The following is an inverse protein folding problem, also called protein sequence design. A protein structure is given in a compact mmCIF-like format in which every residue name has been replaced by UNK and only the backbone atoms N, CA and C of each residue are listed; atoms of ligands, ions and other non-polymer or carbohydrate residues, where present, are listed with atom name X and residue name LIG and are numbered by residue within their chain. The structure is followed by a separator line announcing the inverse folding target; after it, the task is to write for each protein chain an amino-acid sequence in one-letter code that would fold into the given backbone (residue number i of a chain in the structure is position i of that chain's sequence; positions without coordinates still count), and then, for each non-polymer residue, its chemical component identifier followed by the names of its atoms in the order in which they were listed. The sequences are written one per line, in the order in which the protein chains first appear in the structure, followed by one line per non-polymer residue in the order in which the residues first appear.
data_IF_959230769289
#
_entry.id   IF_959230769289
#
_cell.length_a   1.000
_cell.length_b   1.000
_cell.length_c   1.000
_cell.angle_alpha   90.00
_cell.angle_beta   90.00
_cell.angle_gamma   90.00
#
_symmetry.space_group_name_H-M   'P 1'
#
loop_
_entity.id
_entity.type
_entity.pdbx_description
1 polymer ?
#
# COMPACT_ATOMS: atom_id res chain seq x y z
N UNK A 1 18.73 9.56 -26.35
CA UNK A 1 17.66 8.44 -27.17
C UNK A 1 16.40 9.48 -26.68
N UNK A 2 15.57 8.75 -27.73
CA UNK A 2 14.64 9.56 -27.44
C UNK A 2 13.46 8.54 -26.78
N UNK A 3 12.88 8.50 -26.03
CA UNK A 3 11.97 7.25 -25.43
C UNK A 3 10.56 7.51 -25.78
N UNK A 4 9.60 6.82 -26.29
CA UNK A 4 8.55 6.46 -26.41
C UNK A 4 7.46 5.97 -25.90
N UNK A 5 6.51 6.52 -25.09
CA UNK A 5 6.09 5.69 -23.96
C UNK A 5 4.54 5.75 -24.32
N UNK A 6 3.74 4.61 -24.47
CA UNK A 6 2.43 4.21 -24.60
C UNK A 6 1.69 4.35 -23.39
N UNK A 7 0.82 5.17 -22.84
CA UNK A 7 0.36 4.92 -21.41
C UNK A 7 -1.20 4.16 -21.30
N UNK A 8 -1.40 3.48 -20.56
CA UNK A 8 -2.43 2.39 -20.58
C UNK A 8 -2.43 1.56 -21.71
N UNK A 9 -1.46 0.97 -22.34
CA UNK A 9 -1.26 -0.22 -23.62
C UNK A 9 -1.94 -1.69 -23.03
N UNK A 10 -2.59 -2.29 -24.06
CA UNK A 10 -3.19 -3.36 -23.66
C UNK A 10 -4.38 -3.26 -22.40
N UNK A 11 -4.65 -2.28 -21.62
CA UNK A 11 -5.17 -2.41 -20.19
C UNK A 11 -6.61 -3.17 -20.26
N UNK A 12 -7.20 -3.13 -21.66
CA UNK A 12 -8.76 -4.22 -21.11
C UNK A 12 -8.13 -5.27 -21.89
N UNK A 13 -7.06 -5.80 -21.69
CA UNK A 13 -6.53 -7.09 -22.03
C UNK A 13 -6.67 -7.61 -20.29
N UNK A 14 -6.65 -7.15 -19.28
CA UNK A 14 -6.30 -7.31 -17.96
C UNK A 14 -7.22 -8.69 -17.89
N UNK A 15 -6.76 -9.58 -17.02
CA UNK A 15 -6.80 -10.80 -16.45
C UNK A 15 -7.53 -10.47 -14.87
N UNK A 16 -8.06 -10.22 -14.05
CA UNK A 16 -8.06 -10.12 -12.36
C UNK A 16 -7.01 -11.49 -11.84
N UNK A 17 -7.92 -12.45 -12.37
CA UNK A 17 -7.59 -13.61 -11.71
C UNK A 17 -6.24 -14.09 -11.76
N UNK A 18 -5.89 -14.14 -13.17
CA UNK A 18 -4.30 -14.16 -13.61
C UNK A 18 -2.92 -13.16 -12.43
N UNK A 19 -3.84 -11.86 -12.66
CA UNK A 19 -2.70 -11.29 -12.49
C UNK A 19 -2.58 -10.81 -10.93
N UNK A 20 -3.86 -11.62 -9.87
CA UNK A 20 -3.81 -11.37 -8.53
C UNK A 20 -3.36 -12.46 -7.83
N UNK A 21 -2.64 -13.44 -8.82
CA UNK A 21 -2.30 -14.50 -8.51
C UNK A 21 -1.26 -14.61 -6.87
N UNK A 22 -0.51 -13.61 -7.40
CA UNK A 22 0.29 -13.23 -5.68
C UNK A 22 -0.05 -12.58 -5.07
N UNK A 23 -1.20 -12.43 -4.70
CA UNK A 23 -2.09 -11.69 -3.82
C UNK A 23 -2.17 -12.59 -2.55
N UNK A 24 -1.87 -11.80 -1.35
CA UNK A 24 -2.28 -12.47 -0.39
C UNK A 24 -3.79 -12.50 0.07
N UNK A 25 -4.10 -11.28 -0.40
CA UNK A 25 -6.17 -11.19 -0.14
C UNK A 25 -7.01 -11.66 -1.47
N UNK A 26 -6.42 -12.90 -2.55
CA UNK A 26 -6.69 -14.01 -3.62
C UNK A 26 -8.06 -14.82 -2.62
N UNK A 27 -9.05 -14.47 -3.18
CA UNK A 27 -10.55 -14.83 -3.15
C UNK A 27 -10.59 -14.73 -1.64
N UNK A 28 -10.15 -13.26 -1.00
CA UNK A 28 -10.53 -13.18 0.05
C UNK A 28 -11.93 -12.49 0.36
N UNK A 29 -12.64 -13.11 0.78
CA UNK A 29 -14.38 -12.12 1.13
C UNK A 29 -13.88 -11.46 2.79
N UNK A 30 -14.58 -10.59 2.83
CA UNK A 30 -14.62 -10.05 4.19
C UNK A 30 -16.11 -10.74 4.97
N UNK A 31 -16.36 -11.04 5.95
CA UNK A 31 -17.55 -11.70 6.47
C UNK A 31 -18.71 -10.54 6.62
N UNK A 32 -19.78 -10.82 6.04
CA UNK A 32 -20.81 -9.90 6.38
C UNK A 32 -21.50 -9.55 7.98
N UNK A 33 -21.61 -8.42 8.36
CA UNK A 33 -22.01 -8.00 9.33
C UNK A 33 -20.61 -8.02 10.68
N UNK A 34 -19.46 -8.63 9.87
CA UNK A 34 -18.81 -8.45 11.33
C UNK A 34 -18.63 -7.33 12.52
N UNK A 35 -18.57 -6.11 11.96
CA UNK A 35 -19.08 -5.22 13.13
C UNK A 35 -20.18 -4.85 13.56
N UNK A 36 -21.15 -5.69 13.44
CA UNK A 36 -22.41 -5.45 13.88
C UNK A 36 -21.89 -6.02 15.42
N UNK A 37 -23.28 -5.12 16.32
CA UNK A 37 -23.39 -5.34 17.57
C UNK A 37 -25.20 -6.10 17.28
N UNK A 38 -25.08 -6.47 19.04
CA UNK A 38 -25.97 -6.61 19.33
C UNK A 38 -27.65 -6.16 19.25
N UNK A 39 -28.98 -6.79 18.38
CA UNK A 39 -30.06 -6.01 18.58
C UNK A 39 -31.08 -5.32 19.50
N UNK A 40 -30.49 -3.69 20.02
CA UNK A 40 -31.23 -3.35 21.02
C UNK A 40 -31.75 -1.85 19.84
N UNK A 41 -32.79 -1.01 20.04
CA UNK A 41 -33.38 0.05 19.36
C UNK A 41 -32.21 0.90 18.98
N UNK A 42 -31.19 1.56 19.69
CA UNK A 42 -30.42 2.19 20.07
C UNK A 42 -29.59 1.91 19.21
N UNK A 43 -28.83 0.21 19.18
CA UNK A 43 -28.22 -0.18 18.70
C UNK A 43 -28.38 -0.29 16.65
N UNK A 44 -29.33 -0.21 16.63
CA UNK A 44 -29.97 -0.20 14.94
C UNK A 44 -29.32 1.21 14.28
N UNK A 45 -29.08 2.26 14.75
CA UNK A 45 -28.64 3.36 14.15
C UNK A 45 -27.16 3.44 13.85
N UNK A 46 -26.22 2.49 15.02
CA UNK A 46 -24.79 2.11 15.18
C UNK A 46 -24.93 0.90 14.01
N UNK A 47 -25.49 0.11 13.93
CA UNK A 47 -25.12 -1.06 13.00
C UNK A 47 -25.52 -0.31 11.42
N UNK A 48 -26.55 0.52 11.42
CA UNK A 48 -26.29 1.32 9.62
C UNK A 48 -25.36 1.83 9.56
N UNK A 49 -24.45 2.67 10.55
CA UNK A 49 -23.33 3.02 10.26
C UNK A 49 -22.61 2.15 10.45
N UNK A 50 -22.08 1.11 10.97
CA UNK A 50 -21.16 -0.01 10.78
C UNK A 50 -21.11 -0.16 10.09
N UNK A 51 -22.36 -1.03 8.84
CA UNK A 51 -22.57 -1.31 7.66
C UNK A 51 -22.04 -0.43 6.41
N UNK A 52 -22.26 0.70 6.80
CA UNK A 52 -21.73 1.89 5.60
C UNK A 52 -20.28 1.55 5.42
N UNK A 53 -19.21 1.67 7.03
CA UNK A 53 -18.00 1.77 6.73
C UNK A 53 -17.64 0.34 6.48
N UNK A 54 -18.65 -0.80 6.70
CA UNK A 54 -17.76 -2.20 5.96
C UNK A 54 -18.32 -2.28 4.61
N UNK A 55 -18.91 -1.65 3.83
CA UNK A 55 -19.34 -1.32 2.64
C UNK A 55 -18.11 -0.58 1.68
N UNK A 56 -17.84 0.85 2.59
CA UNK A 56 -16.56 1.43 2.39
C UNK A 56 -15.37 0.59 2.41
N UNK A 57 -14.96 0.09 3.55
CA UNK A 57 -13.99 -0.85 3.08
C UNK A 57 -13.70 -2.58 1.99
N UNK A 58 -14.86 -2.97 2.15
CA UNK A 58 -14.69 -3.77 0.35
C UNK A 58 -14.48 -3.05 -0.29
N UNK A 59 -14.99 -1.83 -0.79
CA UNK A 59 -14.70 -0.67 -1.73
C UNK A 59 -13.03 -0.74 -1.81
N UNK A 60 -13.00 -0.42 -1.15
CA UNK A 60 -11.03 0.23 -0.74
C UNK A 60 -10.44 -1.06 -1.18
N UNK A 61 -10.77 -2.58 -0.71
CA UNK A 61 -10.09 -3.20 -0.86
C UNK A 61 -10.30 -4.19 -2.52
N UNK A 62 -11.35 -3.75 -2.99
CA UNK A 62 -11.71 -3.98 -4.17
C UNK A 62 -10.30 -3.07 -5.20
N UNK A 63 -10.73 -1.72 -4.46
CA UNK A 63 -9.92 -0.62 -5.47
C UNK A 63 -8.77 -0.86 -4.99
N UNK A 64 -7.84 -1.49 -4.18
CA UNK A 64 -6.47 -2.30 -3.88
C UNK A 64 -6.19 -2.87 -4.46
N UNK A 65 -6.69 -4.30 -4.58
CA UNK A 65 -6.70 -5.18 -5.22
C UNK A 65 -6.93 -5.26 -6.94
N UNK A 66 -7.65 -4.22 -7.72
CA UNK A 66 -7.51 -4.00 -8.94
C UNK A 66 -6.43 -3.34 -9.40
N UNK A 67 -5.51 -2.27 -8.36
CA UNK A 67 -4.65 -1.41 -8.72
C UNK A 67 -3.12 -2.59 -8.27
N UNK A 68 -3.20 -3.54 -7.74
CA UNK A 68 -2.38 -4.72 -7.87
C UNK A 68 -2.57 -5.60 -9.10
N UNK A 69 -3.54 -5.81 -9.11
CA UNK A 69 -3.68 -6.58 -10.35
C UNK A 69 -3.14 -5.96 -11.82
N UNK A 70 -3.46 -4.70 -12.16
CA UNK A 70 -3.20 -3.96 -13.01
C UNK A 70 -1.74 -3.35 -13.26
N UNK A 71 -1.12 -3.57 -11.80
CA UNK A 71 0.64 -3.32 -11.73
C UNK A 71 1.07 -4.50 -11.96
N UNK A 72 0.78 -5.41 -11.35
CA UNK A 72 1.33 -6.86 -11.82
C UNK A 72 0.85 -7.29 -13.51
N UNK A 73 0.03 -6.62 -14.26
CA UNK A 73 -0.15 -7.16 -15.58
C UNK A 73 1.14 -6.05 -16.48
N UNK A 74 1.31 -5.33 -15.96
CA UNK A 74 2.67 -4.56 -16.76
C UNK A 74 3.90 -4.88 -16.44
N UNK A 75 4.24 -5.52 -15.28
CA UNK A 75 5.40 -6.23 -14.92
C UNK A 75 5.67 -7.37 -15.17
N UNK A 76 4.63 -8.55 -15.61
CA UNK A 76 4.34 -9.38 -16.00
C UNK A 76 4.82 -9.37 -17.65
N UNK A 77 4.40 -8.04 -18.11
CA UNK A 77 5.12 -7.74 -19.52
C UNK A 77 6.46 -7.54 -19.85
N UNK A 78 6.76 -7.32 -18.61
CA UNK A 78 8.41 -7.68 -18.72
C UNK A 78 9.26 -5.83 -18.41
N UNK A 79 9.76 -5.65 -17.33
CA UNK A 79 10.57 -4.35 -16.59
C UNK A 79 12.20 -4.78 -16.19
N UNK A 80 12.97 -4.92 -17.37
CA UNK A 80 14.16 -5.29 -17.00
C UNK A 80 15.49 -4.31 -16.58
N UNK A 81 14.51 -3.89 -15.42
CA UNK A 81 15.32 -3.17 -14.13
C UNK A 81 16.03 -3.89 -12.90
N UNK A 82 16.48 -4.66 -12.68
CA UNK A 82 17.36 -5.50 -12.16
C UNK A 82 18.45 -4.84 -12.18
N UNK A 83 19.24 -4.56 -13.15
CA UNK A 83 20.14 -3.82 -13.92
C UNK A 83 20.37 -2.38 -14.31
N UNK A 84 19.02 -1.75 -13.58
CA UNK A 84 18.75 -0.48 -13.90
C UNK A 84 20.50 0.69 -14.17
N UNK A 85 21.37 0.26 -14.00
CA UNK A 85 23.01 0.83 -14.53
C UNK A 85 23.60 0.19 -14.84
N UNK A 86 24.83 0.66 -15.73
CA UNK A 86 26.05 0.39 -16.01
C UNK A 86 27.39 1.58 -15.46
N UNK A 87 28.67 1.22 -15.17
CA UNK A 87 29.62 2.26 -15.35
C UNK A 87 30.67 0.86 -15.21
N UNK A 88 31.08 1.56 -16.81
CA UNK A 88 31.00 2.30 -17.91
C UNK A 88 29.76 1.98 -18.47
N UNK A 89 29.32 2.65 -19.09
CA UNK A 89 28.47 2.62 -19.88
C UNK A 89 28.54 1.76 -21.20
N UNK A 90 27.64 1.56 -22.00
CA UNK A 90 28.02 0.56 -23.53
C UNK A 90 28.99 1.41 -24.22
N UNK A 91 28.89 2.16 -24.27
CA UNK A 91 29.45 3.00 -25.34
C UNK A 91 30.38 4.13 -24.91
N UNK A 92 31.12 3.39 -23.70
CA UNK A 92 32.17 4.42 -22.71
C UNK A 92 31.83 5.66 -22.02
N UNK A 93 30.59 5.97 -22.04
CA UNK A 93 29.83 6.98 -21.15
C UNK A 93 30.24 6.46 -19.54
N UNK A 94 30.06 7.30 -18.58
CA UNK A 94 30.32 6.70 -17.35
C UNK A 94 29.33 6.78 -16.68
N UNK A 95 28.46 6.61 -16.81
CA UNK A 95 27.29 6.09 -16.51
C UNK A 95 26.34 5.71 -17.26
N UNK A 96 25.42 4.52 -17.95
CA UNK A 96 24.11 4.47 -18.23
C UNK A 96 23.22 4.39 -17.94
N UNK A 97 22.48 4.69 -17.78
CA UNK A 97 20.78 4.20 -17.11
C UNK A 97 20.34 3.43 -17.90
N UNK A 98 19.16 2.69 -17.28
CA UNK A 98 18.48 1.53 -18.08
C UNK A 98 19.13 1.13 -19.38
N UNK A 99 20.27 0.46 -19.25
CA UNK A 99 21.16 -0.28 -20.35
C UNK A 99 20.34 -1.02 -21.39
N UNK A 100 19.01 -1.97 -20.68
CA UNK A 100 18.63 -2.81 -21.89
C UNK A 100 17.04 -3.04 -21.80
N UNK A 101 16.66 -1.33 -21.26
CA UNK A 101 15.35 -0.80 -22.10
C UNK A 101 15.56 -0.64 -23.10
N UNK A 102 14.06 -1.16 -23.66
CA UNK A 102 13.04 -0.82 -25.02
C UNK A 102 12.25 0.22 -25.01
N UNK A 103 11.77 0.97 -25.86
CA UNK A 103 10.31 1.73 -25.74
C UNK A 103 9.72 0.64 -25.22
N UNK A 104 9.40 -0.66 -25.05
CA UNK A 104 8.38 -1.52 -24.48
C UNK A 104 8.52 -1.20 -23.27
N UNK A 105 9.62 -1.28 -22.81
CA UNK A 105 9.80 -1.84 -21.57
C UNK A 105 9.98 -0.39 -20.42
N UNK A 106 10.09 0.61 -21.23
CA UNK A 106 9.48 1.78 -20.82
C UNK A 106 8.18 2.30 -20.44
N UNK A 107 7.55 2.07 -21.26
CA UNK A 107 6.04 1.50 -21.40
C UNK A 107 5.38 1.00 -20.34
N UNK A 108 5.76 -0.40 -19.89
CA UNK A 108 5.67 -1.10 -19.05
C UNK A 108 5.94 -0.78 -17.44
N UNK A 109 7.20 -0.17 -17.59
CA UNK A 109 7.55 0.86 -16.50
C UNK A 109 6.88 1.39 -16.07
N UNK A 110 6.51 2.65 -16.81
CA UNK A 110 5.22 3.90 -16.67
C UNK A 110 4.16 2.96 -16.14
N UNK A 111 3.47 2.33 -16.83
CA UNK A 111 2.80 1.33 -16.14
C UNK A 111 2.22 1.16 -15.26
N UNK A 112 3.17 0.22 -14.66
CA UNK A 112 3.61 -0.35 -13.85
C UNK A 112 3.46 0.46 -11.97
N UNK A 113 4.66 2.03 -12.58
CA UNK A 113 4.94 2.64 -11.53
C UNK A 113 3.35 3.33 -11.19
N UNK A 114 2.71 3.73 -12.32
CA UNK A 114 1.61 4.76 -12.18
C UNK A 114 0.37 3.61 -11.37
N UNK A 115 0.23 2.24 -11.78
CA UNK A 115 -0.61 1.80 -10.93
C UNK A 115 -0.05 1.28 -9.73
N UNK A 116 1.44 1.03 -9.36
CA UNK A 116 1.93 1.08 -7.54
C UNK A 116 2.06 2.43 -6.92
N UNK A 117 1.67 3.29 -7.48
CA UNK A 117 2.25 4.58 -7.09
C UNK A 117 0.26 4.33 -6.55
N UNK A 118 -0.64 4.60 -7.38
CA UNK A 118 -2.48 4.10 -6.91
C UNK A 118 -2.33 3.18 -6.05
N UNK A 119 -1.38 2.15 -5.79
CA UNK A 119 -1.60 1.29 -4.94
C UNK A 119 -1.59 1.48 -3.68
N UNK A 120 -0.08 1.98 -3.47
CA UNK A 120 -0.11 2.30 -2.04
C UNK A 120 -1.00 3.02 -1.67
N UNK A 121 -0.87 4.33 -2.15
CA UNK A 121 -2.11 5.47 -1.43
C UNK A 121 -3.32 4.52 -0.97
N UNK A 122 -3.90 3.75 -1.98
CA UNK A 122 -5.50 3.22 -1.81
C UNK A 122 -5.40 1.86 -0.48
N UNK A 123 -4.02 1.65 -0.80
CA UNK A 123 -4.02 0.31 0.52
C UNK A 123 -3.43 0.88 1.51
N UNK A 124 -3.48 2.56 2.04
CA UNK A 124 -3.63 2.62 3.43
C UNK A 124 -5.05 3.57 3.67
N UNK A 125 -5.37 3.89 2.64
CA UNK A 125 -6.71 4.00 3.31
C UNK A 125 -8.17 2.96 3.46
N UNK A 126 -7.29 1.64 3.28
CA UNK A 126 -7.83 0.77 3.96
C UNK A 126 -7.83 0.19 5.48
N UNK A 127 -6.37 0.65 6.06
CA UNK A 127 -6.19 1.04 7.36
C UNK A 127 -7.20 2.35 8.05
N UNK A 128 -7.33 3.48 7.00
CA UNK A 128 -8.27 4.53 7.63
C UNK A 128 -9.18 4.63 8.18
N UNK A 129 -9.90 3.14 6.63
CA UNK A 129 -11.31 2.67 7.05
C UNK A 129 -11.39 1.59 8.60
N UNK A 130 -10.54 0.87 8.55
CA UNK A 130 -10.35 0.03 9.97
C UNK A 130 -10.12 1.11 11.27
N UNK A 131 -9.61 2.44 11.35
CA UNK A 131 -9.54 3.16 11.78
C UNK A 131 -10.74 3.77 12.37
N UNK A 132 -11.52 4.18 11.27
CA UNK A 132 -12.80 4.22 11.07
C UNK A 132 -13.95 3.78 12.01
N UNK A 133 -13.76 2.73 11.52
CA UNK A 133 -14.74 1.42 11.83
C UNK A 133 -14.16 1.01 13.83
N UNK A 134 -12.65 1.14 13.93
CA UNK A 134 -12.19 1.40 15.67
C UNK A 134 -12.99 2.31 16.26
N UNK A 135 -12.89 3.01 16.25
CA UNK A 135 -13.61 4.46 17.04
C UNK A 135 -14.91 4.40 17.12
N UNK A 136 -16.08 4.20 16.36
CA UNK A 136 -16.83 3.85 16.62
C UNK A 136 -17.69 2.57 17.07
N UNK A 137 -17.00 1.53 16.74
CA UNK A 137 -16.91 0.05 17.63
C UNK A 137 -16.92 0.44 18.74
N UNK A 138 -15.89 1.19 19.39
CA UNK A 138 -15.24 1.42 20.78
C UNK A 138 -15.80 2.33 21.47
N UNK A 139 -16.40 3.15 20.60
CA UNK A 139 -16.56 4.76 21.08
C UNK A 139 -15.52 5.62 21.50
N UNK A 140 -14.35 5.33 20.79
CA UNK A 140 -13.06 6.02 21.08
C UNK A 140 -13.66 7.77 20.65
N UNK A 141 -13.29 8.74 21.70
CA UNK A 141 -12.97 9.80 22.30
C UNK A 141 -12.16 10.67 20.96
N UNK A 142 -12.41 11.72 20.49
CA UNK A 142 -11.43 12.25 19.35
C UNK A 142 -11.26 14.05 19.51
N UNK A 143 -10.22 14.47 19.04
CA UNK A 143 -10.69 15.64 18.77
C UNK A 143 -10.54 16.30 17.35
N UNK A 144 -11.31 16.90 16.66
CA UNK A 144 -11.07 17.05 15.05
C UNK A 144 -10.04 18.31 15.01
N UNK A 145 -10.05 19.53 16.21
CA UNK A 145 -8.97 20.75 16.20
C UNK A 145 -7.35 20.08 16.75
N UNK A 146 -7.62 19.21 17.40
CA UNK A 146 -6.13 18.74 17.27
C UNK A 146 -5.49 17.41 16.26
N UNK A 147 -4.84 18.22 15.27
CA UNK A 147 -4.56 17.08 14.48
C UNK A 147 -3.60 15.94 14.99
N UNK A 148 -2.95 15.78 15.64
CA UNK A 148 -2.32 14.94 17.02
C UNK A 148 -3.42 13.53 17.31
N UNK A 149 -4.62 14.35 17.64
CA UNK A 149 -5.87 13.56 18.05
C UNK A 149 -6.79 12.86 16.57
N UNK A 150 -6.72 13.04 15.89
CA UNK A 150 -7.69 12.62 14.78
C UNK A 150 -8.13 11.58 14.74
N UNK A 151 -9.25 10.98 13.72
CA UNK A 151 -9.54 9.53 13.30
C UNK A 151 -8.50 8.81 12.45
N UNK A 152 -7.40 8.00 12.97
CA UNK A 152 -6.24 7.72 12.15
C UNK A 152 -6.71 6.04 12.50
N UNK A 153 -5.95 5.26 11.46
CA UNK A 153 -5.53 3.78 12.04
C UNK A 153 -4.83 4.05 13.33
N UNK A 154 -3.34 4.76 13.50
CA UNK A 154 -2.71 4.80 14.26
C UNK A 154 -3.23 5.05 15.47
N UNK A 155 -4.36 6.40 15.85
CA UNK A 155 -5.02 6.53 16.85
C UNK A 155 -5.73 5.65 17.67
N UNK A 156 -6.61 4.92 16.74
CA UNK A 156 -7.52 4.18 17.23
C UNK A 156 -6.68 2.91 17.75
N UNK A 157 -5.53 2.30 17.27
CA UNK A 157 -4.16 1.22 17.51
C UNK A 157 -4.03 1.73 18.73
N UNK A 158 -3.59 3.17 19.28
CA UNK A 158 -2.84 3.68 20.10
C UNK A 158 -4.31 3.50 21.43
N UNK A 159 -5.27 4.64 20.97
CA UNK A 159 -6.33 4.59 22.35
C UNK A 159 -6.91 2.97 22.80
N UNK A 160 -6.90 1.84 21.83
CA UNK A 160 -7.06 0.54 22.27
C UNK A 160 -6.35 0.27 23.38
N UNK A 161 -5.45 0.31 24.08
CA UNK A 161 -4.57 0.02 24.62
C UNK A 161 -5.71 0.58 26.18
N UNK A 162 -6.65 1.50 26.56
CA UNK A 162 -7.34 1.06 27.44
C UNK A 162 -8.42 1.09 27.35
N UNK A 163 -8.71 0.54 26.02
CA UNK A 163 -10.23 -0.14 26.11
C UNK A 163 -10.06 -1.92 25.98
N UNK A 164 -9.28 -2.21 25.21
CA UNK A 164 -9.04 -3.36 24.57
C UNK A 164 -7.62 -3.74 24.44
N UNK A 165 -6.85 -3.87 25.15
CA UNK A 165 -5.20 -4.07 25.35
C UNK A 165 -4.76 -5.65 24.33
N UNK A 166 -5.82 -6.96 24.79
CA UNK A 166 -5.64 -8.01 24.07
C UNK A 166 -5.58 -7.32 22.08
N UNK A 167 -6.32 -7.13 21.78
CA UNK A 167 -6.52 -6.57 20.50
C UNK A 167 -5.46 -5.44 19.99
N UNK A 168 -4.91 -4.62 20.67
CA UNK A 168 -4.06 -3.67 20.63
C UNK A 168 -2.86 -4.17 20.30
N UNK A 169 -2.38 -5.13 21.24
CA UNK A 169 -0.92 -5.70 20.76
C UNK A 169 -0.76 -6.31 19.67
N UNK A 170 -2.01 -7.47 19.27
CA UNK A 170 -1.79 -7.73 18.23
C UNK A 170 -1.65 -6.90 16.64
N UNK A 171 -2.52 -6.02 16.79
CA UNK A 171 -2.70 -4.76 15.33
C UNK A 171 -1.22 -4.06 15.39
N UNK A 172 -0.63 -3.89 17.24
CA UNK A 172 0.42 -2.83 17.05
C UNK A 172 1.66 -3.73 16.58
N UNK A 173 1.69 -5.64 16.73
CA UNK A 173 2.60 -6.11 16.42
C UNK A 173 2.38 -6.13 14.72
N UNK A 174 1.52 -5.93 13.95
CA UNK A 174 1.14 -5.72 13.08
C UNK A 174 2.10 -4.86 12.19
N UNK A 175 1.50 -3.53 12.62
CA UNK A 175 2.37 -2.66 12.48
C UNK A 175 3.44 -2.41 12.53
N UNK A 176 4.19 -3.07 13.67
CA UNK A 176 5.74 -3.37 13.58
C UNK A 176 6.59 -4.12 12.94
N UNK A 177 6.17 -4.96 11.70
CA UNK A 177 6.05 -5.99 10.86
C UNK A 177 6.77 -4.56 9.64
N UNK A 178 7.81 -5.96 9.29
CA UNK A 178 9.02 -5.20 8.23
C UNK A 178 8.04 -5.07 7.25
N UNK A 179 7.06 -5.58 7.20
CA UNK A 179 5.99 -5.55 5.24
C UNK A 179 5.04 -3.87 5.98
N UNK A 180 4.69 -4.04 7.15
CA UNK A 180 3.88 -3.16 7.13
C UNK A 180 4.92 -1.64 7.04
N UNK A 181 5.77 -1.43 7.69
CA UNK A 181 6.92 -0.60 7.62
C UNK A 181 7.45 -0.13 6.40
N UNK A 182 7.66 -1.12 5.56
CA UNK A 182 8.24 -0.75 4.74
C UNK A 182 7.64 -0.21 3.50
N UNK A 183 5.79 -0.69 3.46
CA UNK A 183 4.88 0.07 2.51
C UNK A 183 4.84 1.36 3.49
N UNK A 184 4.72 1.49 4.82
CA UNK A 184 4.40 3.13 5.53
C UNK A 184 5.97 3.83 4.56
N UNK A 185 7.03 3.57 4.62
CA UNK A 185 8.19 3.62 3.96
C UNK A 185 7.87 4.57 2.49
N UNK A 186 7.68 3.21 1.84
CA UNK A 186 7.28 3.83 0.55
C UNK A 186 6.17 4.76 0.07
N UNK A 187 5.00 4.73 0.59
CA UNK A 187 3.97 5.78 0.98
C UNK A 187 4.09 6.47 1.32
N UNK A 188 5.19 6.84 1.93
CA UNK A 188 5.34 8.52 2.28
C UNK A 188 6.65 9.25 1.31
N UNK A 189 7.18 8.49 0.20
CA UNK A 189 8.31 8.54 -0.06
C UNK A 189 7.31 9.46 -1.27
N UNK A 190 6.90 8.55 -1.77
CA UNK A 190 5.61 9.12 -3.39
C UNK A 190 4.68 10.46 -2.56
N UNK A 191 4.37 10.52 -1.45
CA UNK A 191 3.05 11.28 -1.44
C UNK A 191 4.23 12.99 -0.76
N UNK A 192 5.52 12.86 -0.13
CA UNK A 192 5.65 13.70 0.77
C UNK A 192 7.86 14.10 0.31
N UNK A 193 8.37 12.43 -0.64
CA UNK A 193 9.63 12.82 -0.72
C UNK A 193 9.63 12.98 -2.69
N UNK A 194 11.03 12.15 -2.28
CA UNK A 194 11.47 11.65 -3.75
C UNK A 194 10.85 10.29 -4.06
N UNK A 195 10.15 10.43 -5.24
CA UNK A 195 9.45 8.62 -5.45
C UNK A 195 10.72 7.39 -5.15
N UNK A 196 10.71 6.55 -4.72
CA UNK A 196 11.68 5.65 -4.52
C UNK A 196 12.31 5.04 -6.24
N UNK A 197 11.19 4.79 -7.21
CA UNK A 197 11.67 4.71 -8.11
C UNK A 197 12.21 5.69 -9.11
N UNK A 198 11.86 6.98 -9.05
CA UNK A 198 12.76 7.76 -9.70
C UNK A 198 14.71 7.75 -9.21
N UNK A 199 15.05 7.84 -10.03
CA UNK A 199 16.70 7.60 -9.86
C UNK A 199 16.95 9.25 -8.83
N UNK A 200 17.42 9.38 -8.14
CA UNK A 200 17.99 10.23 -7.00
C UNK A 200 19.10 10.89 -7.04
N UNK A 201 19.35 12.11 -6.98
CA UNK A 201 20.62 12.95 -7.58
C UNK A 201 22.02 11.99 -7.53
N UNK A 202 21.90 11.42 -6.45
CA UNK A 202 23.50 10.91 -6.04
C UNK A 202 24.17 12.08 -5.34
N UNK A 203 23.24 13.04 -4.86
CA UNK A 203 24.36 13.98 -4.31
C UNK A 203 24.07 13.98 -3.12
N UNK A 204 25.59 13.98 -2.24
CA UNK A 204 25.37 14.03 -1.03
C UNK A 204 25.93 14.93 -0.07
N UNK A 205 25.22 15.65 0.53
CA UNK A 205 25.88 17.19 1.14
C UNK A 205 26.27 16.78 2.59
N UNK A 206 27.82 17.16 3.19
CA UNK A 206 27.45 17.07 4.44
C UNK A 206 28.14 18.20 4.95
N UNK A 207 28.40 18.35 6.35
CA UNK A 207 28.93 19.77 7.30
C UNK A 207 30.54 19.60 6.64
N UNK A 208 31.19 18.77 6.25
CA UNK A 208 32.60 18.64 5.96
C UNK A 208 33.02 18.37 3.75
N UNK A 209 31.83 18.70 3.79
CA UNK A 209 31.46 18.58 2.18
C UNK A 209 30.38 17.75 1.34
N UNK A 210 31.00 17.96 -0.19
CA UNK A 210 29.60 16.57 -1.05
C UNK A 210 30.36 16.00 -2.06
N UNK A 211 30.01 14.71 -2.10
CA UNK A 211 30.30 13.47 -2.73
C UNK A 211 29.03 13.81 -3.72
N UNK A 212 29.90 13.20 -4.90
CA UNK A 212 28.52 12.68 -6.47
C UNK A 212 28.78 11.34 -6.39
N UNK A 213 27.21 10.40 -6.15
CA UNK A 213 27.25 8.97 -6.86
C UNK A 213 26.48 8.79 -7.94
N UNK A 214 25.91 7.51 -7.98
CA UNK A 214 25.03 6.86 -9.02
C UNK A 214 23.85 7.30 -8.70
N UNK A 215 23.46 7.65 -7.12
CA UNK A 215 21.83 8.04 -6.48
C UNK A 215 21.49 6.50 -6.69
N UNK A 216 20.34 6.52 -5.78
CA UNK A 216 19.46 4.93 -5.60
C UNK A 216 18.03 4.61 -6.53
N UNK A 217 17.60 4.07 -6.52
CA UNK A 217 16.43 3.68 -7.36
C UNK A 217 16.21 2.02 -6.30
N UNK A 218 14.54 2.58 -6.34
CA UNK A 218 14.14 1.03 -6.22
C UNK A 218 12.85 -0.24 -7.51
N UNK A 219 14.13 -1.03 -7.75
CA UNK A 219 13.07 -1.93 -8.47
C UNK A 219 12.11 -2.31 -9.01
N UNK A 220 11.16 -2.67 -9.81
CA UNK A 220 9.99 -3.24 -9.73
C UNK A 220 10.03 -4.55 -9.02
N UNK A 221 10.65 -4.87 -8.99
CA UNK A 221 10.64 -6.34 -8.02
C UNK A 221 10.39 -5.68 -6.99
N UNK A 222 11.76 -4.82 -6.41
CA UNK A 222 11.18 -4.22 -5.09
C UNK A 222 10.17 -3.45 -4.74
N UNK A 223 9.29 -3.04 -5.45
CA UNK A 223 7.82 -2.65 -5.49
C UNK A 223 6.61 -3.70 -5.54
N UNK A 224 7.14 -4.15 -6.29
CA UNK A 224 6.29 -5.95 -6.14
C UNK A 224 5.90 -6.29 -4.84
N UNK A 225 7.32 -6.79 -4.44
CA UNK A 225 7.39 -7.32 -2.90
C UNK A 225 7.33 -6.59 -1.74
N UNK A 226 7.23 -5.08 -1.56
CA UNK A 226 6.31 -4.35 -0.91
C UNK A 226 4.88 -4.03 -1.16
N UNK A 227 4.23 -4.40 -2.33
CA UNK A 227 3.24 -4.35 -2.43
C UNK A 227 2.57 -5.81 -2.10
N UNK A 228 3.07 -6.87 -2.51
CA UNK A 228 2.54 -7.94 -1.52
C UNK A 228 2.59 -7.98 -0.25
N UNK A 229 3.76 -7.46 0.46
CA UNK A 229 3.86 -6.98 2.32
C UNK A 229 2.80 -6.08 2.62
N UNK A 230 2.27 -5.10 1.64
CA UNK A 230 1.09 -4.41 2.31
C UNK A 230 -0.12 -5.61 2.65
N UNK A 231 -0.63 -6.16 1.42
CA UNK A 231 -1.38 -6.76 1.42
C UNK A 231 -1.77 -7.84 1.71
N UNK A 232 -0.29 -8.66 2.58
CA UNK A 232 0.06 -9.69 3.90
C UNK A 232 -0.53 -8.99 5.28
N UNK A 233 -0.03 -7.28 5.04
CA UNK A 233 -0.96 -6.80 6.68
C UNK A 233 -1.75 -6.49 6.61
N UNK A 234 -2.20 -6.16 5.36
CA UNK A 234 -4.30 -5.94 5.31
C UNK A 234 -4.80 -7.44 5.60
N UNK A 235 -4.49 -8.29 4.99
CA UNK A 235 -4.84 -9.60 5.48
C UNK A 235 -4.63 -9.71 7.25
N UNK A 236 -3.60 -9.79 7.73
CA UNK A 236 -3.24 -10.26 9.16
C UNK A 236 -3.75 -8.95 9.80
N UNK A 237 -4.65 -8.24 9.36
CA UNK A 237 -4.93 -6.92 9.89
C UNK A 237 -6.53 -7.66 10.17
N UNK A 238 -7.36 -8.01 8.69
CA UNK A 238 -8.66 -8.20 8.76
C UNK A 238 -8.69 -9.41 9.54
N UNK A 239 -7.66 -10.55 9.31
CA UNK A 239 -7.65 -11.76 10.21
C UNK A 239 -7.64 -11.50 11.37
N UNK A 240 -7.13 -10.42 12.44
CA UNK A 240 -6.99 -10.29 13.68
C UNK A 240 -8.79 -10.22 14.16
N UNK A 241 -8.75 -8.83 13.46
CA UNK A 241 -10.56 -8.37 13.69
C UNK A 241 -11.51 -9.40 13.39
N UNK A 242 -11.52 -10.06 12.63
CA UNK A 242 -12.36 -11.15 12.18
C UNK A 242 -12.67 -12.32 13.44
N UNK A 243 -10.99 -12.62 14.10
CA UNK A 243 -11.31 -13.31 14.86
C UNK A 243 -11.79 -12.80 16.10
N UNK A 244 -11.84 -11.66 16.68
CA UNK A 244 -11.72 -10.86 17.52
C UNK A 244 -12.92 -10.44 17.56
N UNK A 245 -13.83 -10.02 16.55
CA UNK A 245 -15.16 -10.04 16.52
C UNK A 245 -16.28 -10.89 16.80
N UNK A 246 -15.78 -12.01 16.01
CA UNK A 246 -16.42 -13.69 15.70
C UNK A 246 -16.81 -13.87 17.42
N UNK A 247 -15.23 -13.78 18.14
CA UNK A 247 -15.48 -14.18 20.03
C UNK A 247 -16.23 -13.62 20.93
N UNK A 248 -16.84 -12.28 20.18
CA UNK A 248 -17.60 -11.59 21.05
C UNK A 248 -19.06 -10.83 20.76
N UNK A 249 -19.23 -11.76 19.64
CA UNK A 249 -20.70 -11.47 19.03
C UNK A 249 -21.39 -13.29 19.29
#
# INVERSE_FOLDING_TARGET
MTIYITPFEDIKEVDFEKNEQESPLLNYELPRGLFQQENTLGQFLLNSEMQHWEQTLENRLFSTRSKFAYAMFYYYKGIPDEKWFLSPGLQGQSVQYFPYFTNEHFSNQYNFIFFADGFFLKAFTVFETIGQILFRYYNLEYNEEDYSDQISYNNAVFKLFNVDRPLQKKLSKIKKSDDFQNGVKIRNAITHSHPPYEISSGVKITTSGGSFGIGEYTTSKELKEAMIGILRSIKATLDVLGKHFETKN
#
